data_IF_723696510729
#
_entry.id   IF_723696510729
#
_cell.length_a   1.000
_cell.length_b   1.000
_cell.length_c   1.000
_cell.angle_alpha   90.00
_cell.angle_beta   90.00
_cell.angle_gamma   90.00
#
_symmetry.space_group_name_H-M   'P 1'
#
loop_
_entity.id
_entity.type
_entity.pdbx_description
1 polymer ?
#
# COMPACT_ATOMS: atom_id res chain seq x y z
N UNK A 1 -47.93 24.01 1.89
CA UNK A 1 -49.42 23.16 1.87
C UNK A 1 -49.38 21.94 1.56
N UNK A 2 -49.66 20.52 2.68
CA UNK A 2 -50.19 21.20 3.96
C UNK A 2 -49.85 19.65 4.68
N UNK A 3 -49.76 19.72 5.39
CA UNK A 3 -50.36 18.30 6.73
C UNK A 3 -49.87 16.62 6.75
N UNK A 4 -49.43 17.26 7.62
CA UNK A 4 -49.16 15.25 8.24
C UNK A 4 -49.88 15.10 9.20
N UNK A 5 -50.91 15.10 9.19
CA UNK A 5 -51.95 14.87 10.73
C UNK A 5 -51.60 13.44 11.57
N UNK A 6 -50.80 13.88 12.46
CA UNK A 6 -50.10 12.55 13.29
C UNK A 6 -51.52 12.29 14.57
N UNK A 7 -52.19 10.99 13.80
CA UNK A 7 -53.43 10.48 14.39
C UNK A 7 -52.92 10.00 16.10
N UNK A 8 -53.98 10.77 16.60
CA UNK A 8 -53.51 10.00 18.37
C UNK A 8 -54.69 8.66 18.40
N UNK A 9 -53.95 7.64 18.07
CA UNK A 9 -55.02 6.33 18.70
C UNK A 9 -55.65 6.30 20.51
N UNK A 10 -56.57 7.16 20.49
CA UNK A 10 -57.27 6.57 21.81
C UNK A 10 -57.81 5.35 21.49
N UNK A 11 -57.50 4.63 22.81
CA UNK A 11 -57.50 3.13 22.73
C UNK A 11 -59.26 2.88 23.04
N UNK A 12 -59.88 1.83 22.03
CA UNK A 12 -61.19 1.53 21.79
C UNK A 12 -62.01 1.14 23.31
N UNK A 13 -61.34 1.20 25.28
CA UNK A 13 -61.84 0.30 25.71
C UNK A 13 -61.72 1.42 27.25
N UNK A 14 -61.81 2.80 26.70
CA UNK A 14 -61.95 3.58 28.22
C UNK A 14 -63.32 4.48 27.53
N UNK A 15 -63.94 4.42 27.11
CA UNK A 15 -65.13 5.03 26.93
C UNK A 15 -66.46 4.92 28.21
N UNK A 16 -66.28 4.62 29.23
CA UNK A 16 -66.67 4.10 30.36
C UNK A 16 -66.62 5.05 31.17
N UNK A 17 -67.45 6.30 31.20
CA UNK A 17 -67.38 7.27 32.72
C UNK A 17 -67.17 8.77 32.31
N UNK A 18 -68.27 9.52 31.03
CA UNK A 18 -68.49 10.65 31.01
C UNK A 18 -70.36 10.39 31.00
N UNK A 19 -70.57 9.96 32.35
CA UNK A 19 -72.17 9.86 32.14
C UNK A 19 -72.92 11.38 32.17
N UNK A 20 -74.13 11.39 30.96
CA UNK A 20 -74.38 12.64 30.49
C UNK A 20 -75.25 12.85 31.86
N UNK A 21 -75.17 14.10 32.56
CA UNK A 21 -75.87 14.28 33.44
C UNK A 21 -77.65 14.47 33.48
N UNK A 22 -78.21 13.50 34.09
CA UNK A 22 -79.50 13.61 33.63
C UNK A 22 -80.26 14.44 34.97
N UNK A 23 -81.25 15.85 34.11
CA UNK A 23 -82.12 16.25 35.03
C UNK A 23 -83.10 15.51 35.99
N UNK A 24 -83.19 15.09 37.47
CA UNK A 24 -83.84 15.03 38.41
C UNK A 24 -85.37 15.16 37.92
N UNK A 25 -86.38 14.39 38.16
CA UNK A 25 -87.58 14.69 38.01
C UNK A 25 -87.69 15.01 39.23
N UNK A 26 -88.83 16.18 38.90
CA UNK A 26 -89.24 16.99 40.24
C UNK A 26 -90.82 17.27 39.96
N UNK A 27 -91.64 15.99 39.01
CA UNK A 27 -92.49 16.04 38.91
C UNK A 27 -93.55 15.08 40.21
N UNK A 28 -93.09 14.91 40.84
CA UNK A 28 -93.51 14.10 42.21
C UNK A 28 -93.27 14.97 43.32
N UNK A 29 -94.14 15.37 44.43
CA UNK A 29 -94.19 16.17 45.37
C UNK A 29 -93.78 15.13 46.71
N UNK A 30 -92.57 15.43 46.91
CA UNK A 30 -92.16 14.23 48.76
C UNK A 30 -92.02 15.20 49.23
N UNK A 31 -93.29 14.34 50.46
CA UNK A 31 -93.88 15.15 51.13
C UNK A 31 -92.55 15.12 52.01
N UNK A 32 -92.19 16.21 52.95
CA UNK A 32 -91.17 16.78 53.63
C UNK A 32 -91.35 16.59 55.05
N UNK A 33 -90.56 15.83 55.79
CA UNK A 33 -90.48 15.28 57.17
C UNK A 33 -90.55 17.09 57.79
N UNK A 34 -91.05 17.22 59.27
CA UNK A 34 -91.03 18.61 60.03
C UNK A 34 -89.91 19.00 60.37
N UNK A 35 -89.04 17.99 60.62
CA UNK A 35 -87.80 18.32 61.28
C UNK A 35 -86.73 17.35 60.27
N UNK A 36 -85.44 17.98 59.78
CA UNK A 36 -84.53 16.88 58.94
C UNK A 36 -83.75 16.33 60.49
N UNK A 37 -82.98 15.11 59.91
CA UNK A 37 -81.86 14.34 60.78
C UNK A 37 -81.17 15.14 62.05
N UNK A 38 -81.21 16.44 62.14
CA UNK A 38 -80.23 17.76 62.69
C UNK A 38 -81.27 18.20 63.31
N UNK A 39 -82.47 17.82 63.56
CA UNK A 39 -83.52 18.49 64.50
C UNK A 39 -84.00 20.15 63.99
N UNK A 40 -83.67 20.58 63.10
CA UNK A 40 -83.82 21.59 62.24
C UNK A 40 -85.13 21.50 61.45
N UNK A 41 -85.78 22.40 61.30
CA UNK A 41 -87.07 22.42 60.62
C UNK A 41 -86.78 22.99 59.17
N UNK A 42 -87.29 22.52 58.24
CA UNK A 42 -87.10 23.02 57.11
C UNK A 42 -87.59 24.02 56.50
N UNK A 43 -87.20 25.22 56.18
CA UNK A 43 -87.91 26.37 56.04
C UNK A 43 -86.76 27.59 56.51
N UNK A 44 -86.59 26.97 57.96
CA UNK A 44 -85.30 28.13 58.46
C UNK A 44 -83.95 28.21 58.04
N UNK A 45 -83.90 28.78 57.04
CA UNK A 45 -82.35 29.44 56.30
C UNK A 45 -82.20 30.55 57.86
N UNK A 46 -81.82 30.24 58.45
CA UNK A 46 -81.06 31.23 59.39
C UNK A 46 -79.72 31.16 59.09
N UNK A 47 -79.19 31.91 57.71
CA UNK A 47 -78.73 32.59 57.20
C UNK A 47 -78.11 33.88 58.58
N UNK A 48 -76.49 33.45 59.31
CA UNK A 48 -76.03 34.29 60.21
C UNK A 48 -76.19 35.94 59.43
N UNK A 49 -76.90 36.45 59.95
CA UNK A 49 -77.26 38.33 59.23
C UNK A 49 -76.33 38.33 59.98
N UNK A 50 -75.32 38.19 60.11
CA UNK A 50 -73.87 38.99 60.62
C UNK A 50 -73.44 40.01 59.14
N UNK A 51 -74.14 41.34 59.20
CA UNK A 51 -73.79 42.50 58.99
C UNK A 51 -73.29 42.12 57.01
N UNK A 52 -74.04 42.29 56.66
CA UNK A 52 -73.66 43.38 55.16
C UNK A 52 -72.65 42.58 54.81
N UNK A 53 -72.49 41.32 54.23
CA UNK A 53 -71.60 41.29 52.82
C UNK A 53 -72.01 42.05 51.69
N UNK A 54 -72.25 43.59 51.78
CA UNK A 54 -71.90 44.62 50.58
C UNK A 54 -70.76 44.26 50.14
N UNK A 55 -70.52 43.37 49.16
CA UNK A 55 -69.42 43.84 48.60
C UNK A 55 -69.70 44.86 48.16
N UNK A 56 -68.85 46.18 48.66
CA UNK A 56 -68.62 47.33 48.20
C UNK A 56 -67.68 47.37 46.82
N UNK A 57 -68.16 47.63 45.72
CA UNK A 57 -67.06 47.56 44.69
C UNK A 57 -65.79 48.18 45.32
N UNK A 58 -64.66 47.89 45.31
CA UNK A 58 -63.50 48.24 45.92
C UNK A 58 -63.19 49.88 45.54
N UNK A 59 -62.91 50.36 46.45
CA UNK A 59 -62.56 51.68 46.49
C UNK A 59 -61.65 51.78 45.29
N UNK A 60 -61.86 53.16 44.88
CA UNK A 60 -60.77 53.33 43.75
C UNK A 60 -59.54 53.20 44.04
N UNK A 61 -59.25 53.74 45.17
CA UNK A 61 -57.32 53.04 45.81
C UNK A 61 -57.10 51.66 45.56
N UNK A 62 -58.40 51.07 45.84
CA UNK A 62 -57.67 49.57 46.14
C UNK A 62 -58.00 48.79 44.96
N UNK A 63 -58.87 49.50 43.65
CA UNK A 63 -59.12 48.89 42.23
C UNK A 63 -57.12 48.95 41.42
N UNK A 64 -56.91 50.57 42.07
CA UNK A 64 -55.38 50.88 41.54
C UNK A 64 -53.90 49.86 41.74
N UNK A 65 -54.34 50.00 43.33
CA UNK A 65 -53.33 48.19 44.07
C UNK A 65 -53.40 46.98 43.63
N UNK A 66 -54.76 46.68 42.93
CA UNK A 66 -55.00 45.82 42.54
C UNK A 66 -54.42 45.74 41.34
N UNK A 67 -54.74 46.67 40.22
CA UNK A 67 -54.06 46.85 38.52
C UNK A 67 -52.31 47.05 38.75
N UNK A 68 -51.87 47.39 39.88
CA UNK A 68 -50.53 47.70 40.07
C UNK A 68 -49.95 45.97 40.18
N UNK A 69 -50.07 45.25 41.53
CA UNK A 69 -49.81 44.11 41.66
C UNK A 69 -50.49 42.87 40.39
N UNK A 70 -51.05 42.91 40.04
CA UNK A 70 -51.45 42.47 38.41
C UNK A 70 -50.45 42.32 37.51
N UNK A 71 -50.33 43.97 37.09
CA UNK A 71 -49.28 44.75 36.33
C UNK A 71 -48.13 43.64 36.40
N UNK A 72 -47.66 43.92 38.02
CA UNK A 72 -45.90 43.62 38.28
C UNK A 72 -45.78 42.20 38.45
N UNK A 73 -47.00 41.29 38.60
CA UNK A 73 -47.19 39.72 38.78
C UNK A 73 -46.89 39.38 37.03
N UNK A 74 -48.03 39.80 36.24
CA UNK A 74 -48.30 39.60 35.02
C UNK A 74 -46.56 39.74 34.44
N UNK A 75 -45.89 40.87 34.59
CA UNK A 75 -44.64 40.95 34.11
C UNK A 75 -43.08 40.12 34.58
N UNK A 76 -43.60 39.76 36.08
CA UNK A 76 -42.51 38.68 36.71
C UNK A 76 -42.58 37.35 36.36
N UNK A 77 -43.77 37.00 35.93
CA UNK A 77 -44.10 35.79 35.40
C UNK A 77 -43.81 35.71 34.22
N UNK A 78 -44.09 36.36 33.51
CA UNK A 78 -43.77 36.57 31.70
C UNK A 78 -42.30 36.43 31.63
N UNK A 79 -41.34 37.45 32.75
CA UNK A 79 -39.90 37.34 32.46
C UNK A 79 -39.24 36.14 32.72
N UNK A 80 -39.74 35.38 34.24
CA UNK A 80 -39.71 34.31 34.41
C UNK A 80 -39.91 33.13 33.28
N UNK A 81 -40.38 32.84 32.83
CA UNK A 81 -40.89 32.19 31.67
C UNK A 81 -40.44 32.34 30.84
N UNK A 82 -40.09 33.68 30.29
CA UNK A 82 -39.05 33.65 28.75
C UNK A 82 -37.46 33.58 29.31
N UNK A 83 -37.39 33.48 30.55
CA UNK A 83 -36.20 33.25 30.77
C UNK A 83 -35.72 31.61 31.00
N UNK A 84 -36.86 30.88 31.97
CA UNK A 84 -36.75 29.49 31.81
C UNK A 84 -36.88 28.74 30.28
N UNK A 85 -37.53 29.43 29.51
CA UNK A 85 -37.57 28.55 27.95
C UNK A 85 -36.34 29.33 26.95
N UNK A 86 -35.46 30.25 27.33
CA UNK A 86 -34.24 30.66 26.79
C UNK A 86 -33.34 30.24 27.31
N UNK A 87 -33.59 29.96 28.54
CA UNK A 87 -32.19 28.98 29.18
C UNK A 87 -32.54 27.63 28.74
N UNK A 88 -34.04 26.94 28.56
CA UNK A 88 -33.85 25.62 27.86
C UNK A 88 -33.50 25.62 26.11
N UNK A 89 -34.11 26.39 25.64
CA UNK A 89 -33.72 26.65 24.27
C UNK A 89 -32.03 26.98 24.04
N UNK A 90 -31.64 27.48 24.48
CA UNK A 90 -29.68 27.79 24.38
C UNK A 90 -29.44 26.20 24.81
N UNK A 91 -29.84 25.78 25.96
CA UNK A 91 -29.38 24.34 26.50
C UNK A 91 -29.40 23.36 25.49
N UNK A 92 -30.87 23.12 24.47
CA UNK A 92 -30.75 21.80 23.91
C UNK A 92 -30.16 22.72 22.25
N UNK A 93 -29.78 23.84 21.92
CA UNK A 93 -29.31 24.29 20.95
C UNK A 93 -27.93 24.12 21.19
N UNK A 94 -27.10 24.64 22.27
CA UNK A 94 -26.02 24.19 22.14
C UNK A 94 -25.48 23.12 22.48
N UNK A 95 -26.18 21.82 22.66
CA UNK A 95 -25.96 20.17 22.67
C UNK A 95 -26.32 19.75 21.21
N UNK A 96 -27.16 19.79 20.87
CA UNK A 96 -27.19 19.85 19.26
C UNK A 96 -26.27 20.32 18.35
N UNK A 97 -25.78 21.78 18.70
CA UNK A 97 -24.28 22.01 17.75
C UNK A 97 -22.84 21.50 18.16
N UNK A 98 -22.94 21.00 19.49
CA UNK A 98 -21.53 20.75 20.08
C UNK A 98 -21.74 19.32 19.56
N UNK A 99 -22.27 18.58 19.71
CA UNK A 99 -23.16 17.28 19.00
C UNK A 99 -22.71 17.62 17.83
N UNK A 100 -23.49 17.97 16.78
CA UNK A 100 -22.86 17.89 15.59
C UNK A 100 -21.46 18.42 15.00
N UNK A 101 -20.62 19.23 15.44
CA UNK A 101 -19.51 19.94 15.16
C UNK A 101 -18.36 18.60 15.77
N UNK A 102 -18.88 18.11 17.29
CA UNK A 102 -18.12 16.76 17.61
C UNK A 102 -18.33 15.78 16.85
N UNK A 103 -19.31 15.48 15.76
CA UNK A 103 -19.50 13.96 15.12
C UNK A 103 -18.07 14.39 13.78
N UNK A 104 -18.78 15.73 13.25
CA UNK A 104 -18.01 15.94 12.21
C UNK A 104 -16.82 15.83 12.33
N UNK A 105 -15.72 16.61 13.68
CA UNK A 105 -14.45 16.73 13.75
C UNK A 105 -13.94 15.06 14.12
N UNK A 106 -14.76 14.54 14.81
CA UNK A 106 -14.48 12.85 14.79
C UNK A 106 -14.45 12.19 13.85
N UNK A 107 -15.31 12.08 13.03
CA UNK A 107 -15.50 11.33 11.67
C UNK A 107 -14.53 11.93 10.73
N UNK A 108 -13.96 13.28 10.47
CA UNK A 108 -12.64 13.43 9.79
C UNK A 108 -11.35 13.23 10.56
N UNK A 109 -11.43 13.42 11.83
CA UNK A 109 -9.99 12.60 12.57
C UNK A 109 -9.58 11.30 12.41
N UNK A 110 -10.74 10.76 12.40
CA UNK A 110 -11.16 9.70 12.82
C UNK A 110 -11.06 8.84 11.15
N UNK A 111 -11.11 9.35 9.98
CA UNK A 111 -11.04 9.16 8.32
C UNK A 111 -9.35 9.24 8.15
N UNK A 112 -8.99 10.23 8.69
CA UNK A 112 -7.11 10.74 8.56
C UNK A 112 -6.70 9.26 9.31
N UNK A 113 -6.78 9.40 10.23
CA UNK A 113 -6.09 8.70 11.20
C UNK A 113 -6.42 7.02 11.12
N UNK A 114 -7.16 6.39 10.04
CA UNK A 114 -7.56 5.61 9.47
C UNK A 114 -7.02 5.40 7.89
N UNK A 115 -7.12 6.42 7.22
CA UNK A 115 -6.40 6.81 6.04
C UNK A 115 -4.80 6.38 6.13
N UNK A 116 -4.09 7.12 7.34
CA UNK A 116 -2.78 6.88 7.67
C UNK A 116 -2.47 5.42 7.88
N UNK A 117 -3.00 5.20 8.78
CA UNK A 117 -2.67 3.58 9.18
C UNK A 117 -3.28 3.03 8.34
N UNK A 118 -3.78 2.60 7.05
CA UNK A 118 -4.26 2.51 5.99
C UNK A 118 -2.51 1.92 5.15
N UNK A 119 -2.23 3.50 5.01
CA UNK A 119 -1.57 3.81 3.80
C UNK A 119 0.43 3.39 4.52
N UNK A 120 0.35 2.92 6.27
CA UNK A 120 1.28 2.46 6.84
C UNK A 120 1.54 1.29 6.72
N UNK A 121 0.41 -0.22 6.54
CA UNK A 121 0.61 -0.70 6.57
C UNK A 121 0.54 -1.69 4.85
N UNK A 122 0.11 -0.45 3.83
CA UNK A 122 -0.01 -1.06 2.61
C UNK A 122 1.50 -1.20 2.43
N UNK A 123 2.17 0.12 2.65
CA UNK A 123 3.32 0.19 2.80
C UNK A 123 4.12 -0.99 3.69
N UNK A 124 3.96 -1.09 4.48
CA UNK A 124 4.64 -2.88 4.66
C UNK A 124 4.33 -4.00 4.01
N UNK A 125 3.31 -4.00 3.48
CA UNK A 125 2.78 -5.06 3.12
C UNK A 125 3.62 -4.97 1.51
N UNK A 126 3.74 -4.05 0.71
CA UNK A 126 4.17 -3.30 -0.27
C UNK A 126 5.99 -4.01 0.16
N UNK A 127 6.57 -3.59 1.27
CA UNK A 127 8.17 -3.62 1.79
C UNK A 127 8.43 -5.36 1.72
N UNK A 128 7.26 -6.09 2.33
CA UNK A 128 7.39 -7.36 2.36
C UNK A 128 7.39 -8.11 1.10
N UNK A 129 6.54 -7.93 0.12
CA UNK A 129 6.02 -8.24 -0.99
C UNK A 129 7.46 -8.23 -1.92
N UNK A 130 8.10 -6.73 -2.03
CA UNK A 130 9.39 -6.36 -2.39
C UNK A 130 10.38 -7.54 -1.99
N UNK A 131 9.91 -7.96 -0.53
CA UNK A 131 11.65 -8.79 0.20
C UNK A 131 11.45 -10.11 -0.53
N UNK A 132 9.84 -10.30 -0.94
CA UNK A 132 10.15 -11.65 -1.19
C UNK A 132 10.05 -11.76 -3.27
N UNK A 133 9.81 -11.21 -3.48
CA UNK A 133 10.24 -10.58 -5.17
C UNK A 133 11.35 -10.88 -5.57
N UNK A 134 12.17 -9.94 -4.96
CA UNK A 134 14.03 -9.80 -5.24
C UNK A 134 14.70 -11.30 -5.01
N UNK A 135 14.48 -12.23 -4.25
CA UNK A 135 15.31 -13.52 -4.22
C UNK A 135 15.04 -14.33 -5.06
N UNK A 136 13.93 -13.99 -5.73
CA UNK A 136 13.15 -15.10 -7.29
C UNK A 136 13.39 -14.61 -8.08
N UNK A 137 14.19 -13.19 -8.49
CA UNK A 137 14.82 -12.55 -9.65
C UNK A 137 16.41 -13.35 -9.78
N UNK A 138 16.86 -13.23 -8.39
CA UNK A 138 18.08 -13.73 -8.12
C UNK A 138 18.45 -15.29 -8.78
N UNK A 139 17.39 -15.75 -8.82
CA UNK A 139 17.14 -17.33 -8.37
C UNK A 139 17.02 -17.39 -10.13
N UNK A 140 16.49 -17.19 -10.77
CA UNK A 140 15.99 -17.21 -12.39
C UNK A 140 17.36 -16.60 -12.94
N UNK A 141 18.25 -15.80 -12.11
CA UNK A 141 19.73 -15.67 -13.28
C UNK A 141 20.56 -16.95 -12.73
N UNK A 142 20.22 -17.48 -11.64
CA UNK A 142 21.66 -18.43 -11.29
C UNK A 142 20.99 -19.49 -11.49
N UNK A 143 19.91 -19.65 -11.93
CA UNK A 143 18.97 -21.32 -12.78
C UNK A 143 19.71 -20.69 -14.58
N UNK A 144 19.38 -19.92 -14.87
CA UNK A 144 20.15 -19.39 -16.56
C UNK A 144 21.86 -20.05 -16.47
N UNK A 145 22.28 -18.93 -15.65
CA UNK A 145 23.84 -19.49 -15.61
C UNK A 145 24.23 -20.87 -15.04
N UNK A 146 23.71 -21.51 -14.08
CA UNK A 146 23.93 -23.09 -13.97
C UNK A 146 23.53 -23.60 -15.51
N UNK A 147 22.45 -23.37 -16.00
CA UNK A 147 22.07 -24.37 -17.24
C UNK A 147 23.01 -24.39 -18.15
N UNK A 148 23.52 -22.96 -18.35
CA UNK A 148 24.92 -22.77 -19.63
C UNK A 148 26.12 -23.28 -18.86
N UNK A 149 26.44 -23.32 -17.73
CA UNK A 149 27.42 -24.12 -17.15
C UNK A 149 27.49 -25.68 -17.33
N UNK A 150 26.27 -26.33 -17.25
CA UNK A 150 26.14 -27.48 -17.65
C UNK A 150 26.07 -27.76 -18.82
N UNK A 151 25.49 -27.26 -19.58
CA UNK A 151 25.19 -27.35 -21.12
C UNK A 151 27.01 -27.25 -21.93
N UNK A 152 27.50 -26.27 -21.52
CA UNK A 152 28.77 -26.41 -21.70
C UNK A 152 29.62 -27.40 -21.47
N UNK A 153 29.94 -28.20 -19.75
CA UNK A 153 30.19 -29.06 -19.51
C UNK A 153 29.70 -30.40 -20.12
N UNK A 154 28.88 -30.11 -20.92
CA UNK A 154 28.35 -31.48 -21.35
C UNK A 154 28.83 -31.68 -22.70
N UNK A 155 28.41 -30.16 -23.40
CA UNK A 155 29.28 -30.14 -24.79
C UNK A 155 30.65 -30.58 -24.98
N UNK A 156 31.51 -30.11 -23.66
CA UNK A 156 32.84 -30.78 -23.81
C UNK A 156 33.27 -32.32 -23.48
N UNK A 157 32.14 -32.80 -22.20
CA UNK A 157 32.49 -34.21 -22.37
C UNK A 157 32.03 -34.97 -23.30
N UNK A 158 30.72 -34.96 -24.52
CA UNK A 158 30.33 -35.51 -25.09
C UNK A 158 31.48 -35.24 -26.53
N UNK A 159 32.24 -33.81 -27.02
CA UNK A 159 33.09 -33.98 -27.94
C UNK A 159 34.33 -34.96 -27.42
N UNK A 160 34.98 -34.62 -26.14
CA UNK A 160 35.87 -35.62 -25.92
C UNK A 160 35.61 -37.04 -26.03
N UNK A 161 34.37 -37.83 -25.36
CA UNK A 161 33.99 -38.96 -26.18
C UNK A 161 34.40 -39.41 -27.28
N UNK A 162 33.16 -38.69 -28.41
CA UNK A 162 33.42 -38.91 -29.77
C UNK A 162 34.86 -38.83 -30.32
N UNK A 163 35.60 -37.70 -29.92
CA UNK A 163 37.29 -38.32 -30.59
C UNK A 163 38.01 -39.36 -30.07
N UNK A 164 37.50 -39.58 -28.85
CA UNK A 164 38.28 -41.21 -27.99
C UNK A 164 37.42 -42.29 -28.77
N UNK A 165 36.19 -42.30 -29.33
CA UNK A 165 35.97 -43.71 -30.29
C UNK A 165 36.17 -43.29 -31.74
N UNK A 166 36.29 -41.97 -32.46
CA UNK A 166 36.55 -41.83 -33.64
C UNK A 166 37.74 -40.92 -33.73
N UNK A 167 38.74 -41.54 -33.73
CA UNK A 167 40.11 -40.85 -34.10
C UNK A 167 40.64 -39.99 -35.39
N UNK A 168 39.37 -40.71 -36.30
CA UNK A 168 39.75 -40.48 -37.65
C UNK A 168 39.39 -38.84 -37.85
N UNK A 169 38.72 -37.95 -36.79
CA UNK A 169 38.56 -36.98 -37.49
C UNK A 169 40.17 -35.86 -37.26
N UNK A 170 40.91 -36.29 -36.91
CA UNK A 170 42.37 -36.06 -36.87
C UNK A 170 43.02 -35.58 -38.05
N UNK A 171 42.04 -36.14 -39.05
CA UNK A 171 42.70 -36.05 -40.61
C UNK A 171 42.15 -35.05 -41.06
N UNK A 172 40.81 -34.34 -40.72
CA UNK A 172 40.51 -33.20 -41.34
C UNK A 172 41.28 -31.59 -40.47
N UNK A 173 41.53 -32.04 -38.68
CA UNK A 173 42.03 -31.45 -37.95
C UNK A 173 43.62 -30.77 -38.66
N UNK A 174 44.42 -32.15 -39.13
CA UNK A 174 45.36 -31.90 -39.75
C UNK A 174 45.58 -31.05 -41.12
N UNK A 175 44.74 -31.47 -42.16
CA UNK A 175 44.23 -30.61 -43.14
C UNK A 175 43.70 -29.20 -42.53
N UNK A 176 42.88 -28.97 -42.26
CA UNK A 176 42.83 -27.39 -41.32
C UNK A 176 44.25 -26.81 -41.35
N UNK A 177 44.92 -27.64 -40.42
CA UNK A 177 46.47 -26.86 -40.22
C UNK A 177 47.00 -26.34 -41.26
N UNK A 178 47.67 -27.86 -41.84
CA UNK A 178 48.58 -27.01 -43.26
C UNK A 178 47.95 -26.31 -43.71
N UNK A 179 46.72 -26.08 -44.41
CA UNK A 179 45.98 -25.25 -44.97
C UNK A 179 46.32 -23.44 -44.45
N UNK A 180 46.08 -23.53 -43.37
CA UNK A 180 46.42 -22.28 -42.60
C UNK A 180 47.91 -21.60 -42.40
N UNK A 181 48.92 -22.64 -42.58
CA UNK A 181 50.08 -22.34 -43.21
C UNK A 181 50.66 -21.69 -44.23
N UNK A 182 51.74 -20.59 -44.06
CA UNK A 182 51.78 -19.92 -45.28
C UNK A 182 53.09 -20.92 -46.30
N UNK A 183 52.28 -21.10 -47.28
CA UNK A 183 52.56 -22.13 -48.64
C UNK A 183 54.73 -21.98 -48.45
N UNK A 184 55.30 -21.15 -47.85
CA UNK A 184 56.59 -20.66 -48.06
C UNK A 184 57.81 -22.20 -47.20
N UNK A 185 56.92 -23.03 -46.58
CA UNK A 185 57.96 -24.08 -45.36
C UNK A 185 57.50 -25.28 -46.40
N UNK A 186 59.40 -25.64 -46.40
CA UNK A 186 59.69 -27.23 -46.73
C UNK A 186 59.44 -28.22 -45.89
N UNK A 187 59.71 -27.47 -44.28
CA UNK A 187 59.84 -28.64 -43.49
C UNK A 187 58.51 -28.53 -42.46
N UNK A 188 57.79 -29.63 -42.25
CA UNK A 188 56.93 -29.03 -41.43
C UNK A 188 56.82 -30.53 -40.33
N UNK A 189 57.23 -29.86 -39.19
CA UNK A 189 56.90 -30.45 -37.86
C UNK A 189 55.90 -31.14 -37.32
N UNK A 190 55.26 -32.52 -37.38
CA UNK A 190 53.58 -32.29 -36.52
C UNK A 190 53.73 -32.98 -35.62
N UNK A 191 53.34 -32.36 -34.39
CA UNK A 191 53.57 -32.93 -32.70
C UNK A 191 51.90 -33.61 -32.44
N UNK A 192 51.90 -34.69 -32.27
CA UNK A 192 50.87 -35.71 -32.38
C UNK A 192 50.80 -36.59 -31.01
N UNK A 193 49.84 -36.94 -30.41
CA UNK A 193 49.66 -38.72 -29.64
C UNK A 193 50.05 -39.84 -30.40
N UNK A 194 50.50 -40.81 -29.86
CA UNK A 194 51.76 -41.41 -30.02
C UNK A 194 50.67 -42.65 -31.07
N UNK A 195 49.66 -42.57 -30.26
CA UNK A 195 48.63 -43.40 -31.05
C UNK A 195 47.75 -43.11 -32.05
N UNK A 196 48.11 -41.46 -32.26
CA UNK A 196 47.36 -41.16 -33.38
C UNK A 196 48.37 -40.86 -34.69
N UNK A 197 49.79 -40.52 -34.49
CA UNK A 197 50.45 -41.15 -34.96
C UNK A 197 50.79 -42.66 -35.92
N UNK A 198 50.49 -43.56 -35.42
CA UNK A 198 50.15 -44.66 -36.28
C UNK A 198 48.63 -44.53 -36.88
N UNK A 199 47.89 -44.13 -36.77
CA UNK A 199 46.73 -44.21 -37.51
C UNK A 199 46.86 -43.02 -38.38
N UNK A 200 47.42 -42.06 -38.62
CA UNK A 200 47.99 -41.09 -39.58
C UNK A 200 49.41 -41.75 -40.84
N UNK A 201 50.02 -42.44 -40.52
CA UNK A 201 51.08 -42.94 -40.47
C UNK A 201 50.13 -44.02 -41.78
N UNK A 202 49.26 -44.96 -41.16
CA UNK A 202 48.44 -46.35 -41.84
C UNK A 202 47.57 -45.21 -42.85
N UNK A 203 46.98 -44.30 -42.69
CA UNK A 203 45.73 -43.58 -43.82
C UNK A 203 46.90 -42.78 -44.88
N UNK A 204 47.61 -41.96 -44.11
CA UNK A 204 48.17 -41.29 -45.45
C UNK A 204 49.57 -41.93 -46.18
N UNK A 205 50.13 -42.69 -45.51
CA UNK A 205 51.55 -43.74 -46.15
C UNK A 205 52.76 -42.66 -46.30
N UNK A 206 53.68 -43.43 -46.30
CA UNK A 206 54.90 -42.99 -46.08
C UNK A 206 55.45 -42.08 -47.80
N UNK A 207 54.59 -42.43 -48.40
CA UNK A 207 55.28 -41.52 -50.06
C UNK A 207 54.64 -39.77 -50.07
N UNK A 208 53.20 -39.90 -49.13
CA UNK A 208 52.74 -38.65 -49.46
C UNK A 208 53.75 -37.44 -48.05
N UNK A 209 54.15 -38.56 -47.12
CA UNK A 209 54.85 -37.31 -46.23
C UNK A 209 56.39 -36.96 -46.75
N UNK A 210 56.91 -37.95 -47.53
CA UNK A 210 58.20 -37.97 -48.39
C UNK A 210 58.30 -36.60 -49.30
N UNK A 211 56.59 -36.82 -49.89
CA UNK A 211 56.68 -35.65 -50.69
C UNK A 211 56.44 -34.27 -50.45
N UNK A 212 55.74 -34.32 -49.10
CA UNK A 212 55.28 -32.77 -48.28
C UNK A 212 56.17 -32.62 -47.41
N UNK A 213 57.56 -33.40 -46.91
CA UNK A 213 58.82 -33.01 -45.97
C UNK A 213 58.09 -33.09 -44.41
N UNK A 214 57.15 -34.08 -44.36
CA UNK A 214 56.45 -33.75 -42.63
C UNK A 214 57.18 -34.86 -41.92
N UNK A 215 57.83 -34.35 -40.83
CA UNK A 215 58.36 -35.18 -39.84
C UNK A 215 57.03 -35.04 -38.22
N UNK A 216 56.73 -36.42 -38.25
CA UNK A 216 55.97 -36.95 -37.04
C UNK A 216 56.53 -36.69 -35.88
N UNK A 217 56.28 -36.19 -34.63
CA UNK A 217 56.85 -36.16 -33.93
C UNK A 217 55.91 -36.85 -32.68
N UNK A 218 56.31 -37.72 -32.05
CA UNK A 218 55.39 -38.19 -30.77
C UNK A 218 55.84 -37.16 -29.39
N UNK A 219 54.14 -36.96 -28.95
CA UNK A 219 54.12 -36.16 -27.80
C UNK A 219 53.46 -36.47 -26.97
N UNK A 220 53.61 -37.05 -25.90
CA UNK A 220 52.04 -37.85 -25.47
C UNK A 220 51.50 -36.61 -24.15
N UNK A 221 52.18 -35.86 -24.26
CA UNK A 221 51.47 -35.00 -23.38
C UNK A 221 50.18 -33.94 -23.80
N UNK A 222 50.37 -34.61 -25.49
CA UNK A 222 49.14 -33.71 -26.40
C UNK A 222 47.60 -35.09 -25.85
N UNK A 223 46.38 -34.57 -26.05
CA UNK A 223 45.01 -35.43 -26.04
C UNK A 223 45.03 -35.78 -27.26
N UNK A 224 44.36 -37.49 -27.40
CA UNK A 224 43.95 -37.72 -28.46
C UNK A 224 43.15 -36.66 -29.19
N UNK A 225 43.34 -36.59 -30.85
CA UNK A 225 43.22 -35.42 -31.63
C UNK A 225 43.42 -34.31 -31.29
N UNK A 226 44.52 -34.03 -31.07
CA UNK A 226 44.84 -32.58 -30.50
C UNK A 226 46.33 -33.41 -31.33
N UNK A 227 46.73 -31.80 -31.76
CA UNK A 227 48.14 -31.79 -32.68
C UNK A 227 48.63 -30.35 -32.87
N UNK A 228 49.62 -30.11 -32.98
CA UNK A 228 50.72 -29.00 -32.93
C UNK A 228 51.17 -29.09 -34.24
N UNK A 229 51.46 -27.97 -34.94
CA UNK A 229 52.32 -27.63 -36.40
C UNK A 229 53.26 -27.09 -36.51
N UNK A 230 54.18 -27.13 -36.06
CA UNK A 230 55.78 -26.36 -36.10
C UNK A 230 55.98 -26.50 -37.41
N UNK A 231 56.37 -25.55 -37.48
CA UNK A 231 56.76 -24.48 -39.59
C UNK A 231 57.48 -23.52 -38.99
N UNK A 232 58.89 -23.66 -39.39
CA UNK A 232 60.07 -22.64 -39.25
C UNK A 232 59.71 -21.73 -38.51
N UNK A 233 58.97 -20.59 -38.87
CA UNK A 233 58.45 -18.92 -38.65
C UNK A 233 57.22 -19.19 -37.87
N UNK A 234 56.09 -20.68 -38.14
CA UNK A 234 55.02 -20.47 -37.38
C UNK A 234 54.50 -21.95 -36.93
N UNK A 235 53.99 -21.32 -35.49
CA UNK A 235 53.23 -22.11 -34.91
C UNK A 235 51.50 -22.19 -34.78
N UNK A 236 51.31 -23.76 -35.49
CA UNK A 236 49.94 -23.59 -35.30
C UNK A 236 49.21 -24.35 -34.21
N UNK A 237 49.01 -24.08 -33.43
CA UNK A 237 48.05 -25.15 -32.34
C UNK A 237 47.21 -25.22 -32.47
N UNK A 238 46.30 -26.75 -32.79
CA UNK A 238 44.76 -27.10 -32.62
C UNK A 238 44.71 -28.19 -31.91
N UNK A 239 44.92 -27.78 -30.13
CA UNK A 239 44.31 -28.45 -29.55
C UNK A 239 42.92 -27.96 -29.08
N UNK A 240 42.44 -29.03 -28.64
CA UNK A 240 40.85 -28.90 -28.55
C UNK A 240 40.31 -28.10 -27.42
N UNK A 241 41.10 -27.93 -26.61
CA UNK A 241 40.61 -26.72 -25.65
C UNK A 241 40.45 -25.25 -25.88
N UNK A 242 41.87 -24.87 -26.51
CA UNK A 242 41.35 -23.27 -27.40
C UNK A 242 40.34 -23.31 -28.38
N UNK A 243 40.29 -24.71 -29.12
CA UNK A 243 39.21 -24.76 -30.11
C UNK A 243 37.69 -24.46 -30.26
N UNK A 244 37.88 -25.21 -28.51
CA UNK A 244 36.25 -25.30 -28.20
C UNK A 244 36.17 -23.73 -27.24
N UNK A 245 37.11 -23.64 -26.85
CA UNK A 245 36.84 -22.39 -26.10
C UNK A 245 36.76 -20.85 -26.98
N UNK A 246 37.39 -20.85 -28.43
CA UNK A 246 36.89 -19.75 -29.42
C UNK A 246 35.25 -20.23 -29.30
N UNK A 247 34.91 -21.28 -30.23
CA UNK A 247 33.42 -21.77 -30.30
C UNK A 247 32.41 -21.19 -29.38
N UNK A 248 32.60 -21.47 -27.54
CA UNK A 248 32.07 -21.19 -26.84
C UNK A 248 32.43 -19.92 -26.04
N UNK A 249 33.33 -19.20 -26.96
CA UNK A 249 33.60 -17.85 -26.43
C UNK A 249 32.40 -16.76 -26.25
N UNK A 250 31.73 -16.77 -26.60
CA UNK A 250 29.96 -15.98 -26.93
C UNK A 250 29.65 -16.50 -25.59
N UNK A 251 29.39 -17.99 -25.55
CA UNK A 251 28.72 -18.27 -24.39
C UNK A 251 29.32 -18.32 -22.83
N UNK A 252 30.52 -17.79 -22.98
CA UNK A 252 31.43 -17.82 -21.37
C UNK A 252 31.02 -16.52 -21.30
N UNK A 253 31.16 -15.49 -22.37
CA UNK A 253 31.09 -14.13 -22.35
C UNK A 253 29.90 -14.03 -21.60
N UNK A 254 28.81 -14.37 -22.18
CA UNK A 254 27.13 -14.44 -21.44
C UNK A 254 27.25 -15.00 -19.58
N UNK A 255 27.93 -15.92 -20.02
CA UNK A 255 28.08 -17.16 -18.47
C UNK A 255 28.93 -15.73 -17.23
N UNK A 256 29.91 -15.06 -17.83
CA UNK A 256 30.64 -14.58 -16.95
C UNK A 256 30.33 -12.60 -16.78
N UNK A 257 29.28 -12.41 -17.88
CA UNK A 257 27.81 -11.36 -17.27
C UNK A 257 26.77 -11.79 -16.76
N UNK A 258 26.33 -12.91 -16.52
CA UNK A 258 25.81 -13.04 -15.34
C UNK A 258 26.23 -13.07 -14.01
N UNK A 259 27.16 -14.54 -14.18
CA UNK A 259 27.93 -14.33 -12.41
C UNK A 259 28.04 -12.93 -11.75
N UNK A 260 28.37 -11.76 -12.89
CA UNK A 260 28.43 -10.78 -12.42
C UNK A 260 27.33 -9.84 -11.86
N UNK A 261 26.08 -9.80 -12.88
CA UNK A 261 24.89 -9.82 -12.56
C UNK A 261 24.43 -10.14 -11.34
N UNK A 262 24.43 -11.60 -10.61
CA UNK A 262 24.30 -12.15 -9.61
C UNK A 262 25.13 -11.57 -8.59
N UNK A 263 26.41 -11.57 -8.58
CA UNK A 263 27.12 -11.03 -7.75
C UNK A 263 26.36 -9.34 -7.18
N UNK A 264 26.42 -8.69 -8.45
CA UNK A 264 25.87 -7.45 -7.93
C UNK A 264 24.49 -7.15 -7.24
N UNK A 265 23.34 -7.75 -7.71
CA UNK A 265 22.48 -8.49 -7.13
C UNK A 265 22.18 -8.58 -5.61
N UNK A 266 23.40 -9.73 -5.36
CA UNK A 266 22.99 -10.26 -4.39
C UNK A 266 23.82 -9.39 -3.19
N UNK A 267 24.91 -8.62 -3.82
CA UNK A 267 25.45 -7.29 -2.77
C UNK A 267 24.45 -6.34 -2.40
N UNK A 268 23.81 -6.02 -3.11
CA UNK A 268 22.42 -4.97 -3.36
C UNK A 268 21.22 -5.17 -2.35
N UNK A 269 20.96 -6.55 -2.29
CA UNK A 269 20.30 -7.41 -1.28
C UNK A 269 20.78 -7.16 -0.17
N UNK A 270 21.66 -8.05 0.26
CA UNK A 270 22.58 -7.75 1.58
C UNK A 270 22.77 -6.71 2.11
N UNK A 271 22.97 -5.57 1.63
CA UNK A 271 22.85 -4.17 1.92
C UNK A 271 21.46 -3.85 2.73
N UNK A 272 20.65 -4.03 1.32
CA UNK A 272 19.21 -3.97 1.62
C UNK A 272 18.28 -4.81 3.53
N UNK A 273 19.06 -5.82 3.83
CA UNK A 273 18.63 -6.80 4.83
C UNK A 273 19.38 -6.09 6.16
N UNK A 274 20.79 -5.38 5.92
CA UNK A 274 21.41 -4.68 6.89
C UNK A 274 20.94 -3.14 7.64
N UNK A 275 20.47 -2.57 6.35
CA UNK A 275 20.11 -1.36 6.56
C UNK A 275 18.85 -1.56 7.50
N UNK A 276 17.80 -2.67 6.63
CA UNK A 276 16.43 -2.73 8.14
C UNK A 276 16.50 -2.91 8.98
N UNK A 277 18.00 -4.02 9.34
CA UNK A 277 17.99 -4.47 11.19
C UNK A 277 18.36 -3.50 12.19
N UNK A 278 18.99 -2.67 10.85
CA UNK A 278 19.63 -1.48 11.69
C UNK A 278 18.67 -0.25 12.02
N UNK A 279 17.46 0.03 11.31
CA UNK A 279 16.58 1.02 11.66
C UNK A 279 15.48 0.31 12.57
N UNK A 280 15.50 -1.17 13.09
CA UNK A 280 14.67 -1.41 14.26
C UNK A 280 14.99 -1.77 15.52
N UNK A 281 16.32 -1.22 15.81
CA UNK A 281 16.69 -1.36 16.84
C UNK A 281 16.87 0.64 17.63
N UNK A 282 16.03 1.03 17.58
CA UNK A 282 15.77 2.49 18.02
C UNK A 282 14.70 2.59 18.45
N UNK A 283 13.54 2.08 18.90
CA UNK A 283 12.58 2.54 20.18
C UNK A 283 13.06 1.67 21.25
N UNK A 284 14.04 1.41 22.09
CA UNK A 284 13.97 1.77 23.29
C UNK A 284 14.92 3.00 24.15
N UNK A 285 13.77 3.56 24.90
CA UNK A 285 14.06 3.92 26.40
C UNK A 285 15.17 5.38 25.76
N UNK A 286 14.53 6.89 26.31
CA UNK A 286 15.08 7.92 26.95
C UNK A 286 13.86 8.68 27.35
N UNK A 287 12.85 8.51 28.58
CA UNK A 287 12.25 9.81 29.07
C UNK A 287 13.08 10.38 29.55
N UNK A 288 13.53 11.77 29.58
CA UNK A 288 14.18 12.34 30.53
C UNK A 288 13.65 13.71 30.46
N UNK A 289 13.13 14.51 30.98
CA UNK A 289 12.71 15.63 30.84
C UNK A 289 13.82 16.58 31.82
N UNK A 290 14.31 17.58 31.18
CA UNK A 290 14.96 19.29 32.05
C UNK A 290 15.22 19.77 30.95
N UNK A 291 14.74 20.71 30.28
CA UNK A 291 14.68 22.40 30.49
C UNK A 291 16.02 23.06 30.88
N UNK A 292 16.34 23.63 30.05
CA UNK A 292 16.94 25.32 30.24
C UNK A 292 17.14 25.87 29.03
N UNK A 293 17.02 27.88 28.82
CA UNK A 293 16.96 28.29 28.76
C UNK A 293 18.51 28.50 27.62
N UNK A 294 18.31 29.48 26.13
CA UNK A 294 19.04 30.34 25.62
C UNK A 294 17.90 31.23 24.48
N UNK A 295 17.42 32.26 24.70
CA UNK A 295 17.31 34.11 24.23
C UNK A 295 17.61 33.81 23.24
N UNK A 296 16.58 34.46 22.33
CA UNK A 296 16.70 35.52 21.40
C UNK A 296 17.07 35.98 20.50
N UNK A 297 16.82 36.00 19.26
CA UNK A 297 16.59 37.18 18.66
C UNK A 297 16.42 37.06 16.87
N UNK A 298 15.61 37.93 16.11
CA UNK A 298 14.21 38.00 15.48
C UNK A 298 15.79 38.00 13.68
N UNK A 299 14.74 37.59 12.13
CA UNK A 299 16.26 37.04 11.50
C UNK A 299 16.24 38.02 10.07
N UNK A 300 17.28 37.95 9.77
CA UNK A 300 17.66 39.10 8.51
C UNK A 300 17.61 38.25 7.44
N UNK A 301 16.67 38.88 6.64
CA UNK A 301 16.63 38.04 4.88
C UNK A 301 17.56 38.93 4.48
N UNK A 302 17.98 38.16 3.53
CA UNK A 302 19.10 38.28 2.18
C UNK A 302 18.62 37.02 1.10
N UNK A 303 17.54 38.26 -0.08
CA UNK A 303 17.80 37.62 -1.04
C UNK A 303 19.32 37.46 -1.98
N UNK A 304 19.76 36.63 -2.96
CA UNK A 304 20.21 36.36 -3.89
C UNK A 304 20.05 35.60 -5.01
N UNK A 305 19.77 35.66 -6.36
CA UNK A 305 19.61 35.58 -6.90
C UNK A 305 20.85 34.74 -7.69
N UNK A 306 19.88 34.23 -9.12
CA UNK A 306 20.06 33.49 -10.35
C UNK A 306 20.86 32.04 -10.14
N UNK A 307 20.44 31.24 -10.92
CA UNK A 307 20.09 31.01 -12.34
C UNK A 307 19.46 30.30 -12.69
N UNK A 308 18.46 30.26 -14.05
CA UNK A 308 18.01 29.19 -14.80
C UNK A 308 18.31 27.75 -15.59
N UNK A 309 17.85 26.64 -15.98
CA UNK A 309 17.71 26.19 -16.69
C UNK A 309 16.17 25.78 -16.96
N UNK A 310 16.22 25.86 -18.83
CA UNK A 310 14.56 26.03 -18.97
C UNK A 310 14.14 24.63 -19.52
N UNK A 311 12.68 24.58 -18.99
CA UNK A 311 11.96 23.08 -18.92
C UNK A 311 11.06 23.63 -20.72
N UNK A 312 11.36 23.16 -21.40
CA UNK A 312 10.44 23.25 -22.79
C UNK A 312 10.50 22.47 -23.57
N UNK A 313 9.16 21.90 -24.18
CA UNK A 313 8.29 20.89 -24.67
C UNK A 313 7.57 20.21 -24.23
N UNK A 314 6.24 20.27 -24.22
CA UNK A 314 5.06 19.10 -24.37
C UNK A 314 4.22 19.96 -25.44
N UNK A 315 3.97 19.82 -26.40
CA UNK A 315 2.52 19.95 -27.27
C UNK A 315 2.68 20.01 -28.57
N UNK A 316 2.52 18.93 -29.38
CA UNK A 316 1.94 19.24 -30.81
C UNK A 316 1.59 17.38 -31.23
N UNK A 317 0.30 17.42 -30.76
CA UNK A 317 -0.26 16.19 -31.53
C UNK A 317 -2.06 16.51 -31.22
N UNK A 318 -2.47 17.79 -32.00
CA UNK A 318 -3.51 17.42 -32.60
C UNK A 318 -4.78 18.44 -32.89
N UNK A 319 -3.95 18.34 -34.97
CA UNK A 319 -4.76 19.10 -35.71
C UNK A 319 -4.37 18.62 -37.50
N UNK A 320 -4.83 17.63 -37.64
CA UNK A 320 -5.18 16.97 -39.17
C UNK A 320 -6.08 16.18 -39.33
N UNK A 321 -7.38 16.61 -40.03
CA UNK A 321 -8.35 15.82 -40.53
C UNK A 321 -9.50 17.08 -40.91
N UNK A 322 -9.23 17.81 -41.55
CA UNK A 322 -10.32 18.28 -42.52
C UNK A 322 -10.48 18.70 -43.26
N UNK A 323 -10.34 18.15 -44.79
CA UNK A 323 -10.96 18.07 -46.10
C UNK A 323 -11.44 16.53 -46.55
N UNK A 324 -12.70 16.74 -47.33
CA UNK A 324 -13.42 16.00 -47.15
C UNK A 324 -14.47 15.77 -46.61
#
# INVERSE_FOLDING_TARGET
>A
MAEKITRYLVRPEEQEEFDAWRMPDVSHDIARPDKDLFGHVPGELVLPLDNDLTMMPPTMAELEQIRLEAEQEGFAEGRAQGLEQGLEAGRLEGLMQGHQQGFSQGEQQGYEQGMAKATDMMARFDGLISQFMAPLSLLDDEIEYQLLQLTQALSQAVIGHELSIKPEHILHTLKQGIAALPLASKTIAIHLHPDDIQLVTTLYGAEHMEHNGWQLQADPCLGRGDCQIASGRSLVDLSLQPRLQAVLAQTSAQMQQLSNQINDKQATLAARSTSADTACDHSDGTDTSDNELASDSEPNSVVTEASAIELDNLDASTQVMREE
#
